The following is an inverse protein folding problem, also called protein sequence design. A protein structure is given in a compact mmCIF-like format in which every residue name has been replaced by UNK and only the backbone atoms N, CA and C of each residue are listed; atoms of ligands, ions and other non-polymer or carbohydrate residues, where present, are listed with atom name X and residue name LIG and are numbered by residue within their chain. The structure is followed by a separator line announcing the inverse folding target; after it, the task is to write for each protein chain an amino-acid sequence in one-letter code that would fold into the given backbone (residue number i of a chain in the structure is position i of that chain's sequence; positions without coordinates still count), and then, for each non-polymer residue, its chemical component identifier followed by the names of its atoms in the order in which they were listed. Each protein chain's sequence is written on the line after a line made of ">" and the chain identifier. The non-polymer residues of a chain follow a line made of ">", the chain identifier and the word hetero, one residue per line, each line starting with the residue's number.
data_IF_027738944996
#
_entry.id   IF_027738944996
#
_cell.length_a   1.000
_cell.length_b   1.000
_cell.length_c   1.000
_cell.angle_alpha   90.00
_cell.angle_beta   90.00
_cell.angle_gamma   90.00
#
_symmetry.space_group_name_H-M   'P 1'
#
loop_
_entity.id
_entity.type
_entity.pdbx_description
1 polymer ?
#
# COMPACT_ATOMS: atom_id res chain seq x y z
N UNK A 1 -9.23 43.84 -12.04
CA UNK A 1 -8.72 43.85 -10.17
C UNK A 1 -10.28 43.84 -9.06
N UNK A 2 -10.21 43.15 -7.70
CA UNK A 2 -11.19 43.46 -7.21
C UNK A 2 -10.56 44.48 -5.88
N UNK A 3 -11.20 45.33 -4.92
CA UNK A 3 -10.70 45.89 -3.51
C UNK A 3 -10.82 45.17 -2.77
N UNK A 4 -10.90 45.63 -1.56
CA UNK A 4 -10.90 44.90 -0.43
C UNK A 4 -12.60 44.69 -0.07
N UNK A 5 -13.33 45.65 -0.34
CA UNK A 5 -14.89 45.54 -0.39
C UNK A 5 -15.36 44.99 -0.96
N UNK A 6 -14.59 44.34 -1.96
CA UNK A 6 -15.28 43.37 -3.09
C UNK A 6 -15.84 44.40 -4.24
N UNK A 7 -15.95 45.38 -4.54
CA UNK A 7 -15.81 45.78 -5.69
C UNK A 7 -14.69 45.93 -7.07
N UNK A 8 -15.23 44.99 -7.69
CA UNK A 8 -14.78 44.72 -9.16
C UNK A 8 -14.44 45.92 -10.49
N UNK A 9 -12.98 46.58 -10.66
CA UNK A 9 -12.74 46.97 -11.46
C UNK A 9 -12.00 46.31 -12.63
N UNK A 10 -12.45 46.93 -13.97
CA UNK A 10 -12.07 46.24 -15.16
C UNK A 10 -10.54 47.12 -15.62
N UNK A 11 -9.36 46.30 -15.22
CA UNK A 11 -8.16 46.54 -15.88
C UNK A 11 -7.80 46.97 -16.92
N UNK A 12 -8.43 45.61 -18.05
CA UNK A 12 -7.67 45.82 -19.24
C UNK A 12 -8.92 44.46 -19.82
N UNK A 13 -9.24 44.72 -21.19
CA UNK A 13 -10.17 44.08 -21.93
C UNK A 13 -9.67 43.53 -23.21
N UNK A 14 -9.73 42.51 -23.34
CA UNK A 14 -8.77 41.94 -25.20
C UNK A 14 -9.96 41.02 -25.99
N UNK A 15 -10.57 41.53 -26.44
CA UNK A 15 -11.70 40.55 -27.50
C UNK A 15 -11.26 39.21 -28.27
N UNK A 16 -9.94 39.43 -28.54
CA UNK A 16 -8.97 38.18 -29.70
C UNK A 16 -7.88 37.63 -28.48
N UNK A 17 -7.75 37.86 -27.22
CA UNK A 17 -7.00 36.96 -26.42
C UNK A 17 -7.73 36.66 -25.04
N UNK A 18 -7.05 35.42 -24.55
CA UNK A 18 -7.52 35.41 -22.98
C UNK A 18 -7.04 35.98 -21.61
N UNK A 19 -6.80 36.74 -21.27
CA UNK A 19 -6.23 37.61 -20.27
C UNK A 19 -6.19 36.99 -18.92
N UNK A 20 -5.52 35.86 -18.52
CA UNK A 20 -5.39 35.08 -17.36
C UNK A 20 -4.72 35.14 -16.61
N UNK A 21 -4.46 34.82 -14.95
CA UNK A 21 -3.00 35.50 -14.43
C UNK A 21 -1.81 36.35 -14.59
N UNK A 22 -2.73 37.71 -14.16
CA UNK A 22 -2.17 39.05 -14.86
C UNK A 22 -0.85 39.30 -14.00
N UNK A 23 0.64 39.34 -14.12
CA UNK A 23 1.59 39.39 -13.34
C UNK A 23 2.23 40.46 -13.42
N UNK A 24 2.27 41.41 -11.99
CA UNK A 24 2.15 42.79 -11.71
C UNK A 24 3.81 42.78 -11.51
N UNK A 25 4.51 44.03 -12.22
CA UNK A 25 5.68 44.19 -12.32
C UNK A 25 6.41 44.91 -11.56
N UNK A 26 6.92 44.55 -10.21
CA UNK A 26 7.21 45.69 -9.57
C UNK A 26 8.72 45.08 -8.65
N UNK A 27 9.57 45.71 -7.93
CA UNK A 27 10.67 45.35 -7.15
C UNK A 27 10.30 44.75 -5.71
N UNK A 28 11.09 43.16 -5.86
CA UNK A 28 10.25 42.29 -5.08
C UNK A 28 11.62 41.75 -4.09
N UNK A 29 11.62 41.72 -2.46
CA UNK A 29 12.49 40.86 -1.88
C UNK A 29 13.02 39.76 -2.55
N UNK A 30 14.54 39.77 -2.51
CA UNK A 30 14.91 38.06 -2.71
C UNK A 30 14.71 37.26 -1.60
N UNK A 31 14.13 36.15 -2.01
CA UNK A 31 13.72 34.83 -0.89
C UNK A 31 15.56 34.79 0.02
N UNK A 32 15.19 34.14 0.76
CA UNK A 32 16.35 33.35 1.72
C UNK A 32 16.94 32.27 0.88
N UNK A 33 18.39 32.37 0.64
CA UNK A 33 18.42 30.88 0.29
C UNK A 33 18.85 30.00 1.29
N UNK A 34 17.86 28.85 0.97
CA UNK A 34 18.53 27.33 2.17
C UNK A 34 19.76 26.68 1.48
N UNK A 35 20.63 26.53 2.08
CA UNK A 35 21.77 25.41 1.64
C UNK A 35 21.38 24.11 1.48
N UNK A 36 21.33 23.88 0.33
CA UNK A 36 21.51 22.65 -0.33
C UNK A 36 22.06 20.96 0.22
N UNK A 37 21.63 20.78 1.05
CA UNK A 37 22.34 19.47 2.05
C UNK A 37 21.94 17.96 1.57
N UNK A 38 21.42 18.06 0.18
CA UNK A 38 22.07 16.53 -0.74
C UNK A 38 23.29 16.38 -0.73
N UNK A 39 23.20 14.52 -1.34
CA UNK A 39 24.57 13.91 -1.60
C UNK A 39 23.93 13.59 -2.83
N UNK A 40 24.03 13.92 -3.91
CA UNK A 40 23.69 13.37 -5.56
C UNK A 40 24.35 12.10 -5.38
N UNK A 41 25.67 11.84 -4.78
CA UNK A 41 25.86 10.33 -4.99
C UNK A 41 25.05 9.23 -4.08
N UNK A 42 24.52 9.69 -2.93
CA UNK A 42 23.85 8.93 -2.29
C UNK A 42 22.27 7.99 -2.83
N UNK A 43 22.24 7.02 -2.87
CA UNK A 43 21.01 6.42 -3.22
C UNK A 43 19.54 6.35 -2.25
N UNK A 44 20.18 6.17 -0.60
CA UNK A 44 19.32 6.55 -0.36
C UNK A 44 19.17 7.75 0.98
N UNK A 45 17.74 8.24 1.52
CA UNK A 45 17.51 8.93 2.94
C UNK A 45 17.28 7.85 3.69
N UNK A 46 17.31 8.93 5.42
CA UNK A 46 17.08 8.46 6.44
C UNK A 46 16.29 8.71 6.94
N UNK A 47 15.49 8.07 7.76
CA UNK A 47 13.76 7.95 8.29
C UNK A 47 14.54 8.08 9.92
N UNK A 48 13.77 8.94 10.77
CA UNK A 48 13.82 8.76 12.32
C UNK A 48 12.95 9.19 12.63
N UNK A 49 11.93 8.34 13.47
CA UNK A 49 10.82 8.43 14.63
C UNK A 49 11.00 8.45 16.01
N UNK A 50 11.01 9.29 16.85
CA UNK A 50 10.95 9.54 18.07
C UNK A 50 10.62 8.88 18.84
N UNK A 51 9.07 8.94 19.37
CA UNK A 51 8.24 8.20 19.25
C UNK A 51 7.13 7.41 19.05
N UNK A 52 7.01 6.24 17.98
CA UNK A 52 5.66 5.85 17.77
C UNK A 52 4.33 6.53 18.12
N UNK A 53 4.37 5.80 19.63
CA UNK A 53 2.99 6.05 20.07
C UNK A 53 2.59 7.51 20.47
N UNK A 54 3.50 8.49 20.51
CA UNK A 54 2.79 9.98 20.18
C UNK A 54 2.12 10.11 18.97
N UNK A 55 0.56 9.78 19.02
CA UNK A 55 -0.62 10.32 17.68
C UNK A 55 -0.75 8.60 17.56
N UNK A 56 -0.98 7.24 18.24
CA UNK A 56 -1.56 6.64 18.09
C UNK A 56 -2.11 6.08 19.41
N UNK A 57 -3.27 6.42 19.28
CA UNK A 57 -4.65 6.59 20.62
C UNK A 57 -4.63 5.34 20.79
N UNK A 58 -4.86 4.76 22.00
CA UNK A 58 -5.74 3.13 22.20
C UNK A 58 -4.23 1.88 21.81
N UNK A 59 -3.02 2.15 21.93
CA UNK A 59 -2.26 1.65 21.55
C UNK A 59 -1.39 1.42 22.66
N UNK A 60 -0.80 0.15 23.06
CA UNK A 60 0.07 0.74 24.30
C UNK A 60 1.10 0.30 23.68
N UNK A 61 2.40 0.92 24.48
CA UNK A 61 3.75 0.74 24.79
C UNK A 61 4.28 -0.44 24.46
N UNK A 62 5.15 -0.86 23.46
CA UNK A 62 5.90 -1.98 23.31
C UNK A 62 4.48 -2.86 22.12
N UNK A 63 3.77 -2.62 22.32
CA UNK A 63 2.79 -3.49 20.95
C UNK A 63 3.25 -3.10 19.71
N UNK A 64 3.71 -2.24 19.11
CA UNK A 64 3.92 -2.35 17.93
C UNK A 64 5.98 -2.04 17.83
N UNK A 65 6.00 -3.14 17.32
CA UNK A 65 7.26 -4.29 17.00
C UNK A 65 7.91 -4.07 15.49
N UNK A 66 7.74 -3.29 14.87
CA UNK A 66 8.47 -3.43 13.85
C UNK A 66 7.60 -2.06 12.88
N UNK A 67 8.48 -0.96 11.96
CA UNK A 67 7.83 -0.74 10.87
C UNK A 67 8.26 -1.41 9.69
N UNK A 68 7.08 -1.25 8.93
CA UNK A 68 6.98 -1.93 7.44
C UNK A 68 7.27 -0.63 6.29
N UNK A 69 8.31 -0.69 5.76
CA UNK A 69 9.06 0.07 4.79
C UNK A 69 8.06 -0.30 3.33
N UNK A 70 7.26 0.94 2.47
CA UNK A 70 6.49 0.56 1.56
C UNK A 70 6.40 1.66 0.43
N UNK A 71 6.83 1.13 -0.91
CA UNK A 71 6.60 1.90 -1.42
C UNK A 71 5.50 1.72 -2.91
N UNK A 72 4.58 2.90 -2.84
CA UNK A 72 3.55 3.22 -3.75
C UNK A 72 4.55 3.49 -4.86
N UNK A 73 4.37 2.63 -6.02
CA UNK A 73 4.57 2.81 -7.27
C UNK A 73 4.07 3.81 -8.29
N UNK A 74 4.96 4.56 -9.13
CA UNK A 74 3.71 5.21 -10.12
C UNK A 74 3.88 4.78 -11.66
N UNK A 75 2.60 4.12 -12.35
CA UNK A 75 2.48 3.84 -13.64
C UNK A 75 3.35 4.70 -14.48
N UNK A 76 4.15 4.16 -15.25
CA UNK A 76 5.09 4.72 -16.84
C UNK A 76 4.41 4.10 -18.01
N UNK A 77 3.68 3.24 -17.96
CA UNK A 77 3.35 2.94 -19.13
C UNK A 77 1.96 3.34 -19.98
N UNK A 78 1.99 2.99 -21.21
CA UNK A 78 0.65 3.65 -22.00
C UNK A 78 -0.50 2.45 -21.20
N UNK A 79 -1.62 2.86 -21.30
CA UNK A 79 -2.71 2.23 -20.78
C UNK A 79 -3.04 0.97 -22.31
N UNK A 80 -3.12 -0.23 -21.67
CA UNK A 80 -3.14 -1.11 -22.49
C UNK A 80 -5.20 -0.51 -23.59
N UNK A 81 -4.88 -0.97 -24.61
CA UNK A 81 -6.11 -1.18 -25.21
C UNK A 81 -7.27 -1.87 -24.79
N UNK A 82 -8.39 -1.35 -24.84
CA UNK A 82 -9.44 -2.41 -23.75
C UNK A 82 -10.70 -1.82 -23.33
N UNK A 83 -10.47 -0.58 -22.61
CA UNK A 83 -11.16 0.18 -21.87
C UNK A 83 -11.34 -0.47 -20.51
N UNK A 84 -11.45 0.42 -19.24
CA UNK A 84 -11.68 0.10 -18.01
C UNK A 84 -12.73 0.25 -17.59
N UNK A 85 -14.00 -0.40 -17.35
CA UNK A 85 -15.10 0.70 -16.67
C UNK A 85 -15.24 1.04 -15.60
N UNK A 86 -14.03 1.13 -15.03
CA UNK A 86 -14.07 2.11 -13.99
C UNK A 86 -13.10 3.26 -14.29
N UNK A 87 -13.21 3.74 -15.31
CA UNK A 87 -13.18 5.40 -15.53
C UNK A 87 -11.86 5.99 -14.77
N UNK A 88 -10.52 5.78 -15.28
CA UNK A 88 -9.43 6.52 -15.59
C UNK A 88 -8.10 6.31 -14.85
N UNK A 89 -8.23 4.88 -14.69
CA UNK A 89 -7.01 3.86 -13.82
C UNK A 89 -6.70 2.47 -14.40
N UNK A 90 -5.67 2.12 -14.08
CA UNK A 90 -5.32 0.84 -14.32
C UNK A 90 -5.91 -0.37 -13.27
N UNK A 91 -6.29 -1.76 -13.26
CA UNK A 91 -7.03 -2.03 -12.35
C UNK A 91 -5.50 -2.91 -11.57
N UNK A 92 -5.57 -2.32 -10.37
CA UNK A 92 -4.68 -2.57 -9.56
C UNK A 92 -4.85 -3.54 -8.12
N UNK A 93 -6.02 -3.07 -7.84
CA UNK A 93 -7.40 -4.11 -7.38
C UNK A 93 -8.31 -3.49 -7.39
N UNK A 94 -9.78 -4.04 -6.52
CA UNK A 94 -11.11 -3.57 -6.58
C UNK A 94 -10.99 -2.17 -5.94
N UNK A 95 -12.62 -1.87 -6.24
CA UNK A 95 -13.13 -0.56 -5.22
C UNK A 95 -12.20 0.82 -5.58
N UNK A 96 -11.19 1.02 -6.85
CA UNK A 96 -10.22 1.86 -7.74
C UNK A 96 -9.44 2.34 -6.12
N UNK A 97 -9.10 1.41 -5.54
CA UNK A 97 -7.12 1.73 -5.29
C UNK A 97 -6.37 1.88 -6.36
N UNK A 98 -5.58 2.53 -6.58
CA UNK A 98 -4.87 2.92 -7.82
C UNK A 98 -3.26 2.44 -7.64
N UNK A 99 -2.95 2.75 -6.48
CA UNK A 99 -1.46 2.37 -6.63
C UNK A 99 -1.19 0.70 -5.95
N UNK A 100 0.03 0.50 -6.77
CA UNK A 100 0.72 -0.98 -6.38
C UNK A 100 1.57 -0.40 -5.42
N UNK A 101 1.47 -1.09 -4.55
CA UNK A 101 2.13 -1.14 -3.09
C UNK A 101 3.18 -2.26 -3.07
N UNK A 102 4.52 -1.95 -2.97
CA UNK A 102 5.97 -2.94 -2.74
C UNK A 102 6.36 -2.63 -1.42
N UNK A 103 6.47 -3.50 -0.77
CA UNK A 103 7.15 -4.14 0.33
C UNK A 103 8.71 -4.23 0.56
N UNK A 104 9.28 -3.10 0.83
CA UNK A 104 10.71 -2.64 0.92
C UNK A 104 11.37 -3.73 2.11
N UNK A 105 10.80 -4.23 2.59
CA UNK A 105 10.88 -5.26 4.14
C UNK A 105 10.18 -4.18 5.38
N UNK A 106 11.17 -4.52 6.70
CA UNK A 106 11.06 -4.23 8.08
C UNK A 106 11.95 -3.73 8.66
N UNK A 107 11.74 -2.72 9.23
CA UNK A 107 12.65 -2.45 10.74
C UNK A 107 12.15 -2.42 11.86
N UNK A 108 13.01 -2.41 12.72
CA UNK A 108 12.96 -3.22 14.56
C UNK A 108 12.31 -1.31 14.89
N UNK A 109 11.35 -1.50 15.60
CA UNK A 109 10.57 -0.08 16.56
C UNK A 109 11.41 -0.64 17.80
N UNK A 110 12.37 0.30 18.41
CA UNK A 110 12.89 0.08 19.45
C UNK A 110 11.95 0.16 20.95
N UNK A 111 12.55 -0.52 22.23
CA UNK A 111 11.66 -0.66 23.31
C UNK A 111 11.03 1.02 23.97
N UNK A 112 11.72 2.16 23.61
CA UNK A 112 11.04 3.35 23.85
C UNK A 112 10.05 3.81 22.69
N UNK A 113 9.99 3.05 21.67
CA UNK A 113 8.77 3.33 20.44
C UNK A 113 9.68 4.63 19.46
N UNK A 114 10.70 4.05 19.48
CA UNK A 114 11.91 5.47 18.75
C UNK A 114 12.78 3.95 17.59
N UNK A 115 12.71 4.72 16.28
CA UNK A 115 13.12 3.92 15.21
C UNK A 115 14.18 4.68 14.21
N UNK A 116 14.87 4.14 13.45
CA UNK A 116 16.08 4.85 13.27
C UNK A 116 16.33 4.48 11.62
N UNK A 117 16.31 4.63 10.47
CA UNK A 117 16.55 3.56 9.39
C UNK A 117 16.63 4.18 8.05
N UNK A 118 17.33 3.58 6.99
CA UNK A 118 17.64 4.09 6.07
C UNK A 118 15.76 3.61 4.33
N UNK A 119 16.11 4.45 3.51
CA UNK A 119 14.77 4.31 3.02
C UNK A 119 15.20 5.15 1.30
N UNK A 120 15.11 4.56 0.03
CA UNK A 120 15.05 4.56 -1.00
C UNK A 120 15.10 5.95 -0.89
N UNK A 121 16.11 6.56 -1.78
CA UNK A 121 15.42 8.52 -2.32
C UNK A 121 15.08 8.29 -3.48
N UNK A 122 13.93 9.84 -4.17
CA UNK A 122 13.54 9.56 -5.06
C UNK A 122 12.26 8.29 -5.29
N UNK A 123 11.80 8.09 -4.10
CA UNK A 123 10.54 6.78 -3.67
C UNK A 123 9.57 7.44 -3.51
N UNK A 124 8.48 7.56 -3.22
CA UNK A 124 7.19 7.74 -2.90
C UNK A 124 6.79 6.63 -1.38
N UNK A 125 7.57 6.63 -0.52
CA UNK A 125 7.67 5.95 0.60
C UNK A 125 6.56 5.89 1.97
N UNK A 126 5.77 5.00 2.35
CA UNK A 126 5.12 5.64 3.36
C UNK A 126 5.24 4.17 4.70
N UNK A 127 4.67 4.30 5.65
CA UNK A 127 4.68 3.21 7.02
C UNK A 127 3.57 2.43 7.19
N UNK A 128 3.77 1.60 7.61
CA UNK A 128 2.75 0.40 8.49
C UNK A 128 3.88 0.68 10.23
N UNK A 129 3.11 0.68 11.02
CA UNK A 129 3.18 0.17 12.53
C UNK A 129 2.48 -1.08 12.52
N UNK A 130 3.41 -2.31 12.98
CA UNK A 130 3.22 -3.78 13.18
C UNK A 130 3.35 -4.18 14.50
N UNK A 131 2.28 -5.11 14.64
CA UNK A 131 2.41 -5.66 15.95
C UNK A 131 3.52 -7.10 15.88
N UNK A 132 3.57 -8.26 16.81
CA UNK A 132 4.51 -9.39 16.73
C UNK A 132 4.39 -9.92 15.68
N UNK A 133 2.53 -10.26 15.05
CA UNK A 133 2.44 -10.70 14.38
C UNK A 133 2.57 -10.40 12.74
N UNK A 134 3.22 -9.76 12.62
CA UNK A 134 3.42 -8.64 11.58
C UNK A 134 2.14 -8.29 10.77
N UNK A 135 1.32 -7.99 11.66
CA UNK A 135 -0.35 -7.21 11.25
C UNK A 135 -0.24 -5.45 11.42
N UNK A 136 -0.66 -5.29 10.39
CA UNK A 136 -0.67 -3.53 10.08
C UNK A 136 -2.25 -3.01 11.89
N UNK A 137 -0.85 -2.41 12.68
CA UNK A 137 -1.71 -1.37 13.88
C UNK A 137 -2.02 -0.36 13.03
N UNK A 138 -1.26 0.47 12.59
CA UNK A 138 -1.81 1.66 11.36
C UNK A 138 -0.85 1.52 10.48
N UNK A 139 -1.61 2.24 9.31
CA UNK A 139 -0.79 3.14 8.50
C UNK A 139 -0.94 4.62 8.26
N UNK A 140 0.74 5.31 7.68
CA UNK A 140 0.59 6.29 6.95
C UNK A 140 -0.48 6.01 5.52
N UNK A 141 -1.39 7.26 5.75
CA UNK A 141 -2.22 6.91 4.19
C UNK A 141 -1.82 8.59 3.57
N UNK A 142 -0.36 8.86 3.56
CA UNK A 142 0.44 10.11 2.80
C UNK A 142 1.32 8.91 2.29
N UNK A 143 2.29 9.82 2.03
CA UNK A 143 3.46 9.56 1.52
C UNK A 143 4.60 10.37 1.55
N UNK A 144 5.80 9.93 1.97
CA UNK A 144 7.16 11.10 2.16
C UNK A 144 8.27 10.96 1.04
N UNK A 145 8.52 11.60 0.44
CA UNK A 145 9.62 11.09 -0.91
C UNK A 145 11.08 12.16 -0.03
N UNK A 146 12.07 11.24 0.11
CA UNK A 146 13.33 11.48 0.44
C UNK A 146 14.35 11.76 -0.82
N UNK A 147 15.19 13.14 -0.23
CA UNK A 147 16.03 13.55 -1.26
C UNK A 147 17.54 12.45 -0.95
N UNK A 148 18.35 12.67 -2.10
CA UNK A 148 19.61 11.54 -1.32
C UNK A 148 20.43 12.15 -0.86
N UNK A 149 20.92 11.18 0.46
CA UNK A 149 21.47 11.58 1.81
C UNK A 149 20.39 12.56 2.93
N UNK A 150 19.23 12.82 2.32
CA UNK A 150 18.46 13.30 3.64
C UNK A 150 18.44 12.75 4.79
N UNK A 151 18.21 13.33 5.83
CA UNK A 151 17.30 12.92 7.27
C UNK A 151 16.57 13.46 7.38
N UNK A 152 15.25 12.74 7.61
CA UNK A 152 13.84 13.05 7.67
C UNK A 152 14.03 12.50 9.43
N UNK A 153 13.40 13.69 9.95
CA UNK A 153 12.29 12.70 11.78
C UNK A 153 10.86 13.36 11.62
N UNK A 154 10.15 12.63 12.45
CA UNK A 154 9.44 12.99 12.90
C UNK A 154 9.42 12.52 14.75
N UNK A 155 8.57 13.33 15.38
CA UNK A 155 7.93 12.80 16.78
C UNK A 155 7.60 12.54 17.06
N UNK A 156 6.41 11.76 16.08
CA UNK A 156 5.66 10.39 16.84
C UNK A 156 4.60 10.30 15.12
N UNK A 157 3.64 9.24 14.98
CA UNK A 157 2.58 9.09 14.32
C UNK A 157 1.50 10.19 14.04
N UNK A 158 2.19 11.18 13.18
CA UNK A 158 1.25 11.79 12.42
C UNK A 158 -0.21 11.47 12.02
N UNK A 159 -1.75 12.34 12.54
CA UNK A 159 -2.91 11.43 11.83
C UNK A 159 -3.60 12.78 12.25
N UNK A 160 -3.87 12.60 14.07
CA UNK A 160 -4.92 13.15 14.67
C UNK A 160 -4.99 15.21 14.56
N UNK A 161 -6.00 15.49 14.31
CA UNK A 161 -6.19 16.47 14.02
C UNK A 161 -5.59 17.43 15.44
N UNK A 162 -5.37 18.61 15.62
CA UNK A 162 -4.86 19.34 16.66
C UNK A 162 -3.66 18.73 17.41
N UNK A 163 -3.04 18.05 17.53
CA UNK A 163 -1.99 17.13 17.78
C UNK A 163 -0.84 18.01 17.90
N UNK A 164 -0.74 18.73 19.28
CA UNK A 164 0.46 19.34 19.57
C UNK A 164 1.46 18.74 19.92
N UNK A 165 2.67 18.89 19.53
CA UNK A 165 4.44 18.13 19.74
C UNK A 165 4.69 18.22 21.47
N UNK A 166 4.34 16.82 21.82
CA UNK A 166 5.30 16.78 23.25
C UNK A 166 6.35 17.31 23.56
N UNK A 167 6.87 18.39 24.44
CA UNK A 167 8.15 18.94 24.69
C UNK A 167 9.26 18.30 24.57
N UNK A 168 10.26 18.38 23.67
CA UNK A 168 11.47 17.67 23.70
C UNK A 168 11.67 17.45 25.17
N UNK A 169 12.24 15.65 25.25
CA UNK A 169 12.43 14.59 26.09
C UNK A 169 13.85 15.10 26.17
N UNK A 170 14.99 15.59 27.15
CA UNK A 170 16.22 15.29 27.52
C UNK A 170 16.81 14.45 27.08
N UNK A 171 16.19 12.91 27.32
CA UNK A 171 16.51 11.30 26.88
C UNK A 171 16.67 11.15 25.61
N UNK A 172 18.06 11.01 25.16
CA UNK A 172 18.53 10.47 23.65
C UNK A 172 17.65 8.86 23.34
N UNK A 173 17.08 9.28 22.42
CA UNK A 173 16.16 7.95 21.96
C UNK A 173 17.06 6.44 21.21
N UNK A 174 16.68 5.62 21.46
CA UNK A 174 17.46 4.40 21.56
C UNK A 174 17.89 4.07 20.45
N UNK A 175 17.11 4.35 18.97
CA UNK A 175 17.42 4.41 17.88
C UNK A 175 18.52 5.08 17.31
N UNK A 176 19.08 6.23 18.04
CA UNK A 176 20.28 6.86 17.43
C UNK A 176 21.40 6.77 18.01
N UNK A 177 21.41 5.72 18.98
CA UNK A 177 22.56 5.06 19.46
C UNK A 177 23.24 3.92 18.30
N UNK A 178 22.57 4.09 17.19
CA UNK A 178 23.22 3.04 16.53
C UNK A 178 22.99 3.36 14.75
N UNK A 179 23.59 2.63 14.07
CA UNK A 179 23.30 3.01 12.73
C UNK A 179 22.24 2.50 12.33
N UNK A 180 21.34 3.76 11.49
CA UNK A 180 20.32 3.07 10.55
C UNK A 180 20.34 1.57 10.44
N UNK A 181 18.61 1.06 10.49
CA UNK A 181 18.73 -0.20 9.89
C UNK A 181 18.51 -0.65 8.58
N UNK A 182 19.04 -1.53 7.75
CA UNK A 182 18.46 -1.61 6.83
C UNK A 182 16.75 -2.69 6.67
N UNK A 183 16.03 -1.79 5.88
CA UNK A 183 14.98 -2.98 5.68
C UNK A 183 15.07 -4.33 5.41
N UNK A 184 15.05 -5.63 6.48
CA UNK A 184 15.12 -6.42 5.98
C UNK A 184 13.81 -7.60 5.77
N UNK A 185 14.02 -8.38 5.77
CA UNK A 185 13.11 -9.62 4.86
C UNK A 185 11.79 -9.94 6.33
N UNK A 186 10.93 -10.29 6.33
CA UNK A 186 9.83 -10.67 7.14
C UNK A 186 9.99 -12.14 7.38
N UNK A 187 10.02 -12.68 8.61
CA UNK A 187 10.24 -14.41 8.78
C UNK A 187 9.16 -15.48 7.23
N UNK A 188 8.30 -15.05 6.85
CA UNK A 188 7.41 -15.70 6.18
C UNK A 188 8.58 -15.13 4.74
N UNK A 189 9.37 -14.35 4.40
CA UNK A 189 10.43 -13.90 3.11
C UNK A 189 11.39 -14.88 3.60
N UNK A 190 11.98 -15.26 4.47
CA UNK A 190 13.18 -16.13 4.63
C UNK A 190 13.43 -17.36 4.03
N UNK A 191 14.27 -18.35 3.40
CA UNK A 191 14.67 -19.41 3.08
C UNK A 191 14.35 -20.35 4.01
N UNK A 192 14.48 -20.64 4.79
CA UNK A 192 14.24 -21.40 5.79
C UNK A 192 12.54 -21.60 6.15
N UNK A 193 11.94 -20.68 5.83
CA UNK A 193 10.03 -20.55 5.88
C UNK A 193 9.57 -20.62 4.53
N UNK A 194 10.25 -21.14 3.10
CA UNK A 194 9.59 -21.26 2.15
C UNK A 194 9.84 -19.83 1.09
N UNK A 195 10.77 -18.59 2.06
CA UNK A 195 10.25 -17.84 0.80
C UNK A 195 11.85 -17.62 0.16
N UNK A 196 12.21 -15.99 -0.34
CA UNK A 196 13.34 -15.94 -1.23
C UNK A 196 14.61 -15.35 -0.26
N UNK A 197 14.84 -15.46 0.67
CA UNK A 197 15.62 -14.96 1.38
C UNK A 197 15.99 -13.22 1.29
N UNK A 198 15.03 -12.53 0.54
CA UNK A 198 15.35 -11.00 0.30
C UNK A 198 14.26 -10.17 1.22
N UNK A 199 14.59 -9.15 1.19
CA UNK A 199 13.42 -7.61 1.34
C UNK A 199 13.22 -7.09 -0.07
N UNK A 200 12.52 -7.08 0.04
CA UNK A 200 11.50 -6.68 -1.53
C UNK A 200 9.97 -7.31 -1.79
N UNK A 201 8.88 -7.08 -1.43
CA UNK A 201 8.40 -8.50 -2.08
C UNK A 201 7.28 -7.64 -2.49
N UNK A 202 6.39 -8.37 -3.17
CA UNK A 202 5.40 -7.67 -4.24
C UNK A 202 4.22 -8.70 -3.89
N UNK A 203 2.75 -8.13 -3.34
CA UNK A 203 2.03 -9.28 -3.28
C UNK A 203 1.20 -9.07 -4.79
N UNK A 204 1.00 -10.40 -5.15
CA UNK A 204 0.73 -10.51 -6.40
C UNK A 204 -0.75 -11.85 -6.12
N UNK A 205 -1.90 -11.74 -6.26
CA UNK A 205 -3.17 -12.22 -5.67
C UNK A 205 -2.71 -13.59 -6.16
N UNK A 206 -2.99 -13.54 -7.48
CA UNK A 206 -3.07 -15.01 -8.41
C UNK A 206 -2.23 -15.94 -8.41
N UNK A 207 -0.91 -15.42 -7.60
CA UNK A 207 0.63 -16.61 -7.33
C UNK A 207 1.08 -16.63 -6.07
N UNK A 208 0.16 -15.47 -5.18
CA UNK A 208 0.71 -15.44 -3.52
C UNK A 208 -0.60 -15.73 -3.01
N UNK A 209 -1.50 -15.84 -2.85
CA UNK A 209 -2.63 -15.56 -2.15
C UNK A 209 -3.41 -16.73 -2.61
N UNK A 210 -4.35 -16.96 -3.95
CA UNK A 210 -4.71 -18.11 -4.76
C UNK A 210 -4.32 -19.64 -4.52
N UNK A 211 -2.84 -20.02 -4.62
CA UNK A 211 -2.35 -21.46 -4.42
C UNK A 211 -2.46 -21.54 -3.52
N UNK A 212 -2.53 -20.47 -1.86
CA UNK A 212 -2.77 -21.22 -0.62
C UNK A 212 -4.40 -21.58 -0.44
N UNK A 213 -5.27 -20.81 -0.79
CA UNK A 213 -6.73 -21.21 -0.87
C UNK A 213 -6.92 -22.64 -1.82
N UNK A 214 -6.45 -22.74 -2.93
CA UNK A 214 -6.63 -23.62 -3.68
C UNK A 214 -6.21 -25.11 -2.71
N UNK A 215 -5.13 -24.98 -2.20
CA UNK A 215 -4.43 -26.29 -1.37
C UNK A 215 -5.29 -26.46 -0.19
N UNK A 216 -5.97 -25.37 0.47
CA UNK A 216 -6.27 -25.43 2.04
C UNK A 216 -7.63 -24.97 2.17
N UNK A 217 -8.41 -24.65 0.97
CA UNK A 217 -9.91 -23.87 1.26
C UNK A 217 -10.68 -24.46 0.45
N UNK A 218 -10.37 -24.40 -1.38
CA UNK A 218 -11.04 -24.99 -2.13
C UNK A 218 -11.52 -26.17 -1.78
N UNK A 219 -11.60 -27.32 -1.24
CA UNK A 219 -11.92 -28.21 -1.20
C UNK A 219 -13.46 -28.06 -0.42
N UNK A 220 -13.67 -26.90 0.38
CA UNK A 220 -14.84 -27.21 0.97
C UNK A 220 -15.58 -25.57 0.56
N UNK A 221 -14.51 -24.54 -0.25
CA UNK A 221 -15.08 -23.38 -0.87
C UNK A 221 -15.10 -23.60 -2.43
N UNK A 222 -15.93 -24.96 -2.75
CA UNK A 222 -15.05 -25.21 -4.18
C UNK A 222 -16.57 -24.49 -5.30
N UNK A 223 -16.73 -24.98 -6.61
CA UNK A 223 -17.36 -24.91 -7.30
C UNK A 223 -18.83 -25.35 -6.32
N UNK A 224 -18.99 -26.52 -6.07
CA UNK A 224 -20.49 -27.23 -5.82
C UNK A 224 -20.63 -26.79 -4.30
N UNK A 225 -21.54 -25.88 -4.02
CA UNK A 225 -22.49 -26.35 -2.79
C UNK A 225 -21.01 -25.32 -1.42
N UNK A 226 -20.57 -24.35 -2.05
CA UNK A 226 -19.43 -23.86 -1.37
C UNK A 226 -19.88 -23.58 0.42
N UNK A 227 -19.05 -24.03 0.99
CA UNK A 227 -19.12 -23.72 2.75
C UNK A 227 -19.68 -22.38 2.93
N UNK A 228 -20.78 -22.19 3.65
CA UNK A 228 -20.88 -20.47 3.90
C UNK A 228 -21.21 -19.50 2.96
N UNK A 229 -21.45 -20.59 1.52
CA UNK A 229 -21.80 -19.71 0.66
C UNK A 229 -20.66 -19.05 0.23
N UNK A 230 -19.07 -18.92 0.21
CA UNK A 230 -17.79 -18.41 -0.58
C UNK A 230 -17.45 -19.86 -1.12
N UNK A 231 -17.01 -18.74 -2.45
CA UNK A 231 -16.75 -19.68 -3.29
C UNK A 231 -15.20 -19.26 -3.12
N UNK A 232 -14.18 -19.53 -3.45
CA UNK A 232 -12.50 -19.33 -2.71
C UNK A 232 -11.48 -20.17 -4.41
N UNK A 233 -12.29 -20.27 -5.28
CA UNK A 233 -11.68 -20.97 -6.97
C UNK A 233 -11.06 -19.94 -7.37
N UNK A 234 -10.21 -20.25 -8.18
CA UNK A 234 -8.93 -19.74 -8.89
C UNK A 234 -9.62 -18.89 -10.31
N UNK A 235 -10.76 -19.41 -10.68
CA UNK A 235 -11.38 -19.04 -12.06
C UNK A 235 -11.26 -17.80 -12.63
N UNK A 236 -10.76 -17.74 -13.93
CA UNK A 236 -10.99 -16.27 -14.26
C UNK A 236 -12.20 -15.41 -14.48
N UNK A 237 -12.68 -14.28 -13.46
CA UNK A 237 -13.36 -13.24 -14.34
C UNK A 237 -13.40 -12.09 -15.14
N UNK A 238 -13.88 -11.58 -15.49
CA UNK A 238 -13.45 -10.56 -16.37
C UNK A 238 -12.43 -9.52 -16.14
N UNK A 239 -11.91 -9.15 -14.46
CA UNK A 239 -10.77 -8.48 -14.60
C UNK A 239 -9.85 -9.09 -13.13
N UNK A 240 -10.28 -10.58 -12.44
CA UNK A 240 -9.67 -10.72 -11.46
C UNK A 240 -9.98 -12.54 -11.50
N UNK A 241 -9.97 -13.03 -10.22
CA UNK A 241 -10.74 -14.45 -10.18
C UNK A 241 -11.79 -14.65 -9.08
N UNK A 242 -12.68 -15.71 -9.01
CA UNK A 242 -13.73 -15.67 -8.52
C UNK A 242 -12.94 -15.31 -6.72
N UNK A 243 -12.31 -15.79 -6.31
CA UNK A 243 -11.85 -16.01 -4.66
C UNK A 243 -12.22 -14.25 -4.81
N UNK A 244 -11.12 -13.77 -5.01
CA UNK A 244 -10.63 -11.94 -4.83
C UNK A 244 -12.19 -11.99 -4.88
N UNK A 245 -12.98 -11.62 -5.61
CA UNK A 245 -14.50 -10.81 -5.83
C UNK A 245 -15.10 -11.12 -4.76
N UNK A 246 -15.41 -12.57 -4.66
CA UNK A 246 -15.85 -13.05 -3.10
C UNK A 246 -15.24 -12.37 -1.87
N UNK A 247 -14.25 -12.08 -1.83
CA UNK A 247 -13.80 -11.98 -0.89
C UNK A 247 -13.50 -10.17 -0.35
N UNK A 248 -13.62 -9.76 -1.80
CA UNK A 248 -13.69 -7.98 -1.66
C UNK A 248 -15.10 -7.76 -1.64
N UNK A 249 -15.95 -8.22 -2.46
CA UNK A 249 -17.52 -7.86 -2.20
C UNK A 249 -18.29 -7.98 -1.09
N UNK A 250 -17.71 -9.31 -0.17
CA UNK A 250 -18.04 -9.44 1.17
C UNK A 250 -17.35 -8.88 2.22
N UNK A 251 -16.25 -7.99 2.11
CA UNK A 251 -15.37 -7.52 2.65
C UNK A 251 -14.71 -8.21 4.12
N UNK A 252 -14.06 -9.72 3.85
CA UNK A 252 -14.30 -10.42 4.53
C UNK A 252 -12.58 -10.55 4.82
N UNK A 253 -11.97 -9.63 4.14
CA UNK A 253 -10.19 -9.11 4.21
C UNK A 253 -10.45 -7.86 5.30
N UNK A 254 -11.87 -7.54 5.54
CA UNK A 254 -11.79 -6.19 6.12
C UNK A 254 -11.98 -4.94 5.50
N UNK A 255 -12.59 -3.91 5.90
CA UNK A 255 -12.80 -2.79 5.50
C UNK A 255 -11.84 -2.07 4.16
N UNK A 256 -12.33 -2.23 2.98
CA UNK A 256 -11.97 -1.64 1.81
C UNK A 256 -11.41 -0.47 1.66
N UNK A 257 -10.69 0.24 1.82
CA UNK A 257 -10.22 1.73 1.74
C UNK A 257 -10.19 2.06 0.00
N UNK A 258 -11.51 2.59 -0.55
CA UNK A 258 -12.13 2.99 -1.82
C UNK A 258 -11.54 4.30 -1.82
N UNK A 259 -11.16 4.76 -2.95
CA UNK A 259 -10.76 6.13 -3.27
C UNK A 259 -12.24 6.81 -4.04
N UNK A 260 -12.80 6.08 -5.01
CA UNK A 260 -14.07 6.30 -5.91
C UNK A 260 -15.10 5.74 -5.49
N UNK A 261 -14.99 4.09 -6.17
CA UNK A 261 -16.17 3.58 -6.06
C UNK A 261 -16.00 2.38 -4.93
N UNK A 262 -17.09 2.11 -4.72
CA UNK A 262 -17.46 1.01 -3.61
C UNK A 262 -18.08 -0.19 -4.42
N UNK A 263 -18.09 -1.46 -3.82
CA UNK A 263 -18.76 -2.39 -4.78
C UNK A 263 -20.34 -2.27 -4.16
N UNK A 264 -20.78 -2.10 -2.57
CA UNK A 264 -21.37 -1.81 -2.15
C UNK A 264 -22.16 -0.60 -1.57
N UNK A 265 -21.81 0.58 -2.06
CA UNK A 265 -22.30 1.92 -1.47
C UNK A 265 -22.03 2.94 -2.73
N UNK A 266 -21.80 2.46 -3.89
CA UNK A 266 -21.77 3.49 -5.11
C UNK A 266 -20.09 4.72 -4.86
N UNK A 267 -20.58 6.04 -5.04
CA UNK A 267 -19.53 6.44 -4.70
C UNK A 267 -18.98 7.21 -3.47
N UNK A 268 -17.68 6.54 -2.94
CA UNK A 268 -16.94 6.76 -1.91
C UNK A 268 -15.92 7.84 -2.16
N UNK A 269 -16.19 8.66 -2.88
CA UNK A 269 -14.84 9.67 -3.16
C UNK A 269 -14.52 10.55 -2.39
N UNK A 270 -13.18 10.41 -1.49
CA UNK A 270 -12.81 11.10 -0.50
C UNK A 270 -13.61 10.44 0.57
N UNK A 271 -14.04 9.83 1.27
CA UNK A 271 -15.09 9.13 2.56
C UNK A 271 -13.65 8.49 3.34
N UNK A 272 -13.05 7.84 3.11
CA UNK A 272 -11.57 7.78 3.69
C UNK A 272 -10.68 8.98 4.46
N UNK A 273 -10.72 10.33 3.55
CA UNK A 273 -9.60 11.66 3.72
C UNK A 273 -9.38 11.71 5.14
N UNK A 274 -10.09 11.76 6.02
CA UNK A 274 -10.40 11.62 7.61
C UNK A 274 -9.70 10.81 8.28
N UNK A 275 -9.01 10.92 9.43
CA UNK A 275 -8.38 10.80 10.18
C UNK A 275 -9.07 8.85 10.56
N UNK A 276 -8.67 8.08 10.73
CA UNK A 276 -8.71 6.56 10.83
C UNK A 276 -8.05 6.17 12.25
N UNK A 277 -8.60 5.73 13.31
CA UNK A 277 -8.01 5.44 14.38
C UNK A 277 -7.29 4.14 13.94
N UNK A 278 -6.31 3.88 15.47
CA UNK A 278 -5.11 2.73 15.36
C UNK A 278 -6.53 1.15 14.93
N UNK A 279 -6.04 0.33 14.55
CA UNK A 279 -6.79 -1.09 14.33
C UNK A 279 -8.21 -0.92 13.63
N UNK A 280 -8.28 0.28 12.79
CA UNK A 280 -9.25 0.20 12.04
C UNK A 280 -9.58 -0.16 11.17
N UNK A 281 -8.81 -0.86 10.27
CA UNK A 281 -8.73 -1.21 8.60
C UNK A 281 -7.49 -2.68 8.79
N UNK A 282 -7.86 -3.11 7.83
CA UNK A 282 -6.66 -4.37 7.72
C UNK A 282 -6.83 -5.57 7.96
N UNK A 283 -6.40 -6.13 8.81
CA UNK A 283 -6.06 -7.45 10.04
C UNK A 283 -6.70 -7.41 10.83
N UNK A 284 -6.95 -6.33 11.88
CA UNK A 284 -7.43 -6.50 12.85
C UNK A 284 -9.41 -6.07 12.84
N UNK A 285 -9.43 -5.83 11.61
CA UNK A 285 -11.19 -5.59 11.34
C UNK A 285 -11.39 -7.00 10.28
N UNK A 286 -10.62 -7.46 10.14
CA UNK A 286 -10.78 -8.79 8.88
C UNK A 286 -11.76 -10.06 9.80
N UNK A 287 -12.56 -10.23 9.26
CA UNK A 287 -13.70 -11.49 9.88
C UNK A 287 -12.66 -12.43 9.53
N UNK A 288 -11.78 -12.40 8.09
CA UNK A 288 -11.57 -13.81 7.64
C UNK A 288 -9.92 -13.85 8.74
N UNK A 289 -9.00 -12.97 9.07
CA UNK A 289 -8.05 -12.89 10.10
C UNK A 289 -8.68 -13.87 11.28
N UNK A 290 -9.84 -12.96 11.83
CA UNK A 290 -10.17 -13.74 13.50
C UNK A 290 -10.75 -14.96 13.07
N UNK A 291 -11.36 -15.65 11.56
CA UNK A 291 -11.63 -16.80 11.77
C UNK A 291 -10.30 -17.41 11.67
N UNK A 292 -9.25 -17.12 10.76
CA UNK A 292 -7.86 -18.23 10.82
C UNK A 292 -7.09 -18.03 12.56
N UNK A 293 -7.44 -17.45 13.05
CA UNK A 293 -6.70 -17.18 14.14
C UNK A 293 -7.09 -17.04 15.92
N UNK A 294 -8.64 -16.92 15.39
CA UNK A 294 -9.20 -16.95 17.30
C UNK A 294 -9.97 -18.31 16.97
N UNK A 295 -9.60 -19.50 18.10
CA UNK A 295 -10.08 -20.48 18.13
C UNK A 295 -11.62 -19.82 19.12
N UNK A 296 -11.82 -19.31 19.95
CA UNK A 296 -13.46 -18.74 20.18
C UNK A 296 -13.93 -18.23 18.96
N UNK A 297 -13.97 -18.21 17.74
CA UNK A 297 -14.87 -17.19 17.11
C UNK A 297 -16.26 -18.04 16.60
N UNK A 298 -16.99 -17.84 16.71
CA UNK A 298 -17.97 -18.08 16.48
C UNK A 298 -18.71 -19.25 15.27
N UNK A 299 -17.71 -19.62 14.10
CA UNK A 299 -17.80 -20.22 12.75
C UNK A 299 -16.65 -21.36 12.93
N UNK A 300 -15.66 -21.10 13.95
CA UNK A 300 -15.02 -22.58 14.25
C UNK A 300 -15.73 -23.35 15.02
N UNK A 301 -16.95 -23.21 15.69
CA UNK A 301 -17.09 -24.36 16.70
C UNK A 301 -18.11 -25.58 16.04
N UNK A 302 -17.78 -25.28 14.90
CA UNK A 302 -18.11 -26.61 13.87
C UNK A 302 -17.28 -27.02 12.89
N UNK A 303 -15.82 -26.55 12.36
CA UNK A 303 -14.91 -26.43 11.48
C UNK A 303 -13.78 -25.29 11.66
N UNK A 304 -12.74 -26.29 13.06
CA UNK A 304 -11.67 -24.83 13.03
C UNK A 304 -10.78 -24.79 12.56
N UNK A 305 -11.05 -23.37 11.83
CA UNK A 305 -10.48 -23.05 10.48
C UNK A 305 -8.83 -22.35 11.73
N UNK A 306 -8.69 -22.32 12.65
CA UNK A 306 -7.32 -21.85 13.44
C UNK A 306 -6.42 -22.91 12.62
N UNK A 307 -4.88 -22.54 12.80
CA UNK A 307 -3.89 -23.48 12.45
C UNK A 307 -4.22 -24.04 10.85
N UNK A 308 -5.22 -23.73 9.92
CA UNK A 308 -5.28 -24.21 8.46
C UNK A 308 -3.56 -23.50 7.78
N UNK A 309 -3.40 -22.63 8.13
CA UNK A 309 -2.62 -21.76 7.25
C UNK A 309 -1.09 -21.91 8.77
N UNK A 310 0.11 -22.19 8.04
CA UNK A 310 1.57 -22.02 8.35
C UNK A 310 1.48 -20.63 8.84
N UNK A 311 2.35 -20.17 9.96
CA UNK A 311 2.84 -19.02 10.41
C UNK A 311 3.16 -18.18 8.94
N UNK A 312 4.21 -18.97 8.30
CA UNK A 312 4.18 -17.84 7.09
C UNK A 312 3.58 -17.66 6.19
N UNK A 313 2.19 -18.84 5.60
CA UNK A 313 1.16 -18.55 4.86
C UNK A 313 0.08 -17.16 5.19
N UNK A 314 0.02 -17.38 6.84
CA UNK A 314 -0.94 -16.38 7.46
C UNK A 314 -0.19 -15.29 7.51
N UNK A 315 1.07 -15.13 7.18
CA UNK A 315 1.79 -13.91 7.45
C UNK A 315 2.00 -13.37 5.99
N UNK A 316 2.00 -14.06 4.99
CA UNK A 316 1.43 -13.79 3.83
C UNK A 316 -0.18 -13.15 3.47
N UNK A 317 -0.86 -13.81 3.79
CA UNK A 317 -2.41 -13.58 3.60
C UNK A 317 -2.51 -12.08 4.52
N UNK A 318 -1.89 -11.98 5.74
CA UNK A 318 -1.99 -10.99 6.23
C UNK A 318 -1.14 -9.79 5.86
N UNK A 319 0.06 -9.69 5.09
CA UNK A 319 0.57 -9.29 4.27
C UNK A 319 -0.41 -8.23 2.91
N UNK A 320 -1.24 -9.20 2.72
CA UNK A 320 -2.48 -9.05 1.67
C UNK A 320 -3.37 -8.32 2.10
N UNK A 321 -4.12 -8.76 3.16
CA UNK A 321 -5.34 -8.08 4.04
C UNK A 321 -4.73 -6.24 3.56
N UNK A 322 -3.54 -6.14 4.67
CA UNK A 322 -2.97 -5.24 4.82
C UNK A 322 -2.34 -4.27 3.89
N UNK A 323 -2.60 -4.98 2.63
CA UNK A 323 -2.30 -4.22 1.41
C UNK A 323 -3.61 -3.47 0.63
N UNK A 324 -4.41 -3.59 1.64
CA UNK A 324 -5.78 -3.06 0.86
C UNK A 324 -6.23 -3.65 -0.52
N UNK A 325 -6.28 -5.38 -0.13
CA UNK A 325 -7.06 -5.63 -1.58
C UNK A 325 -6.48 -5.86 -2.92
N UNK A 326 -4.71 -5.99 -2.62
CA UNK A 326 -3.59 -5.51 -3.83
C UNK A 326 -4.19 -7.25 -4.55
N UNK A 327 -4.59 -7.25 -5.80
CA UNK A 327 -4.39 -8.16 -6.92
C UNK A 327 -3.12 -8.23 -7.65
N UNK A 328 -2.73 -7.25 -7.95
CA UNK A 328 -2.16 -6.71 -9.46
C UNK A 328 -0.14 -6.38 -8.50
N UNK A 329 0.53 -7.12 -8.67
CA UNK A 329 1.87 -6.71 -8.17
C UNK A 329 2.16 -5.53 -8.76
N UNK A 330 2.39 -5.08 -9.77
CA UNK A 330 2.92 -4.22 -11.37
C UNK A 330 1.95 -3.56 -11.87
N UNK A 331 2.12 -2.68 -12.34
CA UNK A 331 1.45 -2.09 -13.70
C UNK A 331 1.71 -2.48 -14.85
N UNK A 332 2.59 -3.61 -15.10
CA UNK A 332 3.09 -4.15 -16.07
C UNK A 332 2.13 -5.92 -16.50
N UNK A 333 2.10 -6.10 -17.46
CA UNK A 333 1.50 -7.55 -17.78
C UNK A 333 0.36 -7.33 -19.03
N UNK A 334 0.22 -8.53 -19.39
CA UNK A 334 -1.18 -8.59 -19.14
C UNK A 334 -2.24 -9.40 -18.64
N UNK A 335 -3.42 -8.47 -17.64
CA UNK A 335 -3.88 -8.72 -16.96
C UNK A 335 -6.10 -8.99 -17.27
N UNK A 336 -6.43 -8.81 -18.51
CA UNK A 336 -7.46 -9.01 -19.19
C UNK A 336 -7.47 -10.57 -19.33
N UNK A 337 -8.82 -11.21 -19.21
CA UNK A 337 -9.30 -12.42 -19.32
C UNK A 337 -9.01 -12.48 -20.97
N UNK A 338 -8.66 -11.50 -21.96
CA UNK A 338 -8.80 -11.67 -23.47
C UNK A 338 -7.43 -12.28 -23.44
N UNK A 339 -6.33 -11.90 -22.73
CA UNK A 339 -5.14 -12.74 -22.99
C UNK A 339 -5.43 -14.41 -22.35
N UNK A 340 -6.04 -15.13 -22.42
CA UNK A 340 -6.22 -16.33 -22.04
C UNK A 340 -6.03 -17.21 -23.50
N UNK A 341 -6.26 -16.68 -24.34
CA UNK A 341 -5.78 -17.06 -25.85
C UNK A 341 -4.69 -16.10 -26.52
N UNK A 342 -4.22 -17.18 -27.34
CA UNK A 342 -3.10 -16.44 -27.98
C UNK A 342 -3.58 -15.33 -29.06
N UNK A 343 -3.01 -14.12 -29.41
CA UNK A 343 -3.63 -13.07 -29.85
C UNK A 343 -2.54 -13.37 -31.32
N UNK A 344 -3.40 -13.37 -32.70
CA UNK A 344 -2.75 -13.54 -33.84
C UNK A 344 -1.62 -12.09 -33.88
N UNK A 345 -2.47 -11.09 -33.76
CA UNK A 345 -2.15 -9.33 -33.89
C UNK A 345 -1.10 -9.41 -32.65
N UNK A 346 -0.36 -10.36 -31.66
CA UNK A 346 0.63 -10.15 -30.64
C UNK A 346 1.23 -11.67 -30.93
N UNK A 347 2.17 -12.24 -31.65
CA UNK A 347 2.60 -13.82 -31.79
C UNK A 347 4.27 -13.81 -30.96
N UNK A 348 4.03 -12.78 -30.01
CA UNK A 348 5.39 -12.45 -29.05
C UNK A 348 4.46 -13.47 -27.56
N UNK A 349 3.16 -12.86 -27.84
CA UNK A 349 2.40 -13.62 -26.20
C UNK A 349 1.93 -14.87 -26.31
N UNK A 350 2.79 -15.39 -24.90
CA UNK A 350 2.36 -16.74 -24.66
C UNK A 350 1.60 -16.58 -23.47
N UNK A 351 -0.33 -17.34 -23.70
CA UNK A 351 -1.00 -17.59 -22.51
C UNK A 351 -0.45 -17.86 -20.96
N UNK A 352 0.57 -18.46 -21.03
CA UNK A 352 1.43 -18.58 -19.78
C UNK A 352 2.03 -17.09 -19.03
N UNK A 353 1.89 -16.45 -20.11
CA UNK A 353 2.13 -14.54 -19.53
C UNK A 353 1.26 -14.12 -18.88
N UNK A 354 0.20 -14.25 -19.02
CA UNK A 354 -1.10 -13.67 -18.56
C UNK A 354 -0.92 -13.91 -17.08
N UNK A 355 -1.08 -12.85 -16.31
CA UNK A 355 -0.62 -12.41 -15.02
C UNK A 355 0.38 -13.41 -14.44
N UNK A 356 1.44 -13.00 -15.26
CA UNK A 356 2.66 -13.33 -14.27
C UNK A 356 2.91 -12.99 -13.35
N UNK A 357 3.67 -13.77 -12.04
CA UNK A 357 4.64 -12.86 -10.96
C UNK A 357 5.20 -11.90 -11.48
N UNK A 358 5.43 -11.20 -11.15
CA UNK A 358 6.51 -10.15 -11.41
C UNK A 358 7.55 -10.10 -10.56
N UNK A 359 8.70 -9.59 -10.82
CA UNK A 359 9.66 -10.06 -9.86
C UNK A 359 9.29 -8.00 -9.28
N UNK A 360 10.34 -8.26 -7.70
CA UNK A 360 10.24 -6.93 -7.34
C UNK A 360 11.14 -5.67 -8.29
N UNK A 361 11.79 -5.93 -8.86
CA UNK A 361 12.37 -4.73 -9.74
C UNK A 361 11.59 -4.64 -10.62
N UNK A 362 11.01 -5.57 -11.20
CA UNK A 362 9.78 -5.27 -12.30
C UNK A 362 8.82 -4.72 -11.49
N UNK A 363 8.38 -4.75 -10.53
CA UNK A 363 7.22 -3.80 -10.21
C UNK A 363 7.80 -2.34 -9.81
N UNK A 364 8.91 -2.51 -9.25
CA UNK A 364 9.55 -0.74 -8.65
C UNK A 364 9.93 -0.08 -10.14
N UNK A 365 9.84 -1.03 -11.21
CA UNK A 365 10.71 -0.17 -12.55
C UNK A 365 10.08 0.95 -12.98
N UNK A 366 10.39 2.28 -13.16
CA UNK A 366 10.21 2.96 -14.24
C UNK A 366 10.29 3.27 -15.55
N UNK A 367 10.23 2.11 -15.94
CA UNK A 367 10.39 1.75 -17.50
C UNK A 367 10.06 0.10 -17.82
N UNK A 368 8.53 -0.13 -18.64
CA UNK A 368 8.14 -1.27 -18.97
C UNK A 368 9.29 -2.25 -19.11
N UNK A 369 9.16 -3.17 -18.80
CA UNK A 369 10.36 -4.43 -18.55
C UNK A 369 9.72 -4.66 -20.55
N UNK A 370 10.85 -5.86 -21.14
CA UNK A 370 10.92 -5.79 -22.24
C UNK A 370 9.78 -6.39 -22.57
N UNK A 371 9.37 -7.80 -22.31
CA UNK A 371 8.26 -8.71 -22.78
C UNK A 371 6.78 -7.85 -22.29
N UNK A 372 6.85 -6.77 -21.68
CA UNK A 372 5.62 -6.34 -21.70
C UNK A 372 5.18 -5.56 -22.73
N UNK A 373 6.07 -4.72 -23.25
CA UNK A 373 6.06 -3.73 -24.08
C UNK A 373 5.57 -4.67 -25.95
#
# INVERSE_FOLDING_TARGET
>A
MIDRVGHRTVVHTDPEICLHSPMLIKPRPRPQVIRDVTDPKARTGKFFVRNIYEGLPNVEPGEVKWLRVIEETSRTSKQPAGGNPYNQTFLVSSALAFSVKTFLGVVPVEEDGSAYFEVPANRSIFFQALDENFREIQRERTYMNYQPGEVRSCTGCHGESGHAVSPVSSVAPIALGRPPSIPQPQPCDLVENGGSGLAGQVIHYPTDIQPIFDAKCVSCHGNTDPAGGLKLTGELTLYYNTSYEELARKQLAGPIVSEFTSFLQGDRGNYNGAFLPPKSLGCYKSTMIDLLTDPAHAKNAQDDHCGMLSESELMIVSRWVDSNYQFYGTYYGRHSSHWVNPDPAIPAFEPKDLRRKPTFEEAVSKSAPAWHR
#
